data_IF_724909482267
#
_entry.id   IF_724909482267
#
_cell.length_a   1.000
_cell.length_b   1.000
_cell.length_c   1.000
_cell.angle_alpha   90.00
_cell.angle_beta   90.00
_cell.angle_gamma   90.00
#
_symmetry.space_group_name_H-M   'P 1'
#
loop_
_entity.id
_entity.type
_entity.pdbx_description
1 polymer ?
#
# COMPACT_ATOMS: atom_id res chain seq x y z
N UNK A 1 -7.06 20.12 18.57
CA UNK A 1 -7.11 19.39 16.97
C UNK A 1 -7.34 18.38 17.41
N UNK A 2 -7.75 17.10 17.30
CA UNK A 2 -7.57 15.87 17.30
C UNK A 2 -6.25 15.32 16.33
N UNK A 3 -5.84 14.28 17.07
CA UNK A 3 -4.79 13.37 16.12
C UNK A 3 -5.28 13.45 14.57
N UNK A 4 -4.11 12.69 13.98
CA UNK A 4 -4.58 12.00 12.88
C UNK A 4 -5.02 10.65 13.23
N UNK A 5 -6.07 10.41 12.06
CA UNK A 5 -6.63 8.92 12.53
C UNK A 5 -5.27 7.89 11.92
N UNK A 6 -5.13 6.57 12.32
CA UNK A 6 -4.33 5.72 11.04
C UNK A 6 -5.16 4.81 10.76
N UNK A 7 -5.28 4.48 9.80
CA UNK A 7 -5.92 3.27 9.35
C UNK A 7 -5.10 2.14 8.58
N UNK A 8 -5.09 1.14 8.99
CA UNK A 8 -4.09 -0.20 8.10
C UNK A 8 -5.38 -0.80 7.17
N UNK A 9 -4.63 -0.87 5.81
CA UNK A 9 -5.31 -2.08 4.91
C UNK A 9 -4.54 -3.10 4.88
N UNK A 10 -5.40 -4.41 4.98
CA UNK A 10 -4.36 -5.02 5.28
C UNK A 10 -4.91 -6.37 4.21
N UNK A 11 -4.24 -6.47 2.77
CA UNK A 11 -4.92 -7.67 1.93
C UNK A 11 -4.72 -9.19 2.34
N UNK A 12 -5.21 -10.05 1.75
CA UNK A 12 -4.85 -11.53 2.29
C UNK A 12 -5.53 -12.40 1.40
N UNK A 13 -4.38 -13.16 1.42
CA UNK A 13 -5.09 -14.92 0.16
C UNK A 13 -4.70 -15.57 0.28
N UNK A 14 -5.29 -16.27 1.24
CA UNK A 14 -4.60 -17.94 1.66
C UNK A 14 -3.23 -17.40 2.87
N UNK A 15 -3.16 -16.61 3.69
CA UNK A 15 -2.78 -15.92 4.84
C UNK A 15 -3.17 -16.58 6.25
N UNK A 16 -3.78 -17.84 5.84
CA UNK A 16 -4.46 -18.52 7.27
C UNK A 16 -3.65 -18.54 8.26
N UNK A 17 -1.92 -18.67 8.17
CA UNK A 17 -0.76 -19.47 9.40
C UNK A 17 -0.83 -17.95 9.89
N UNK A 18 -0.76 -16.98 9.28
CA UNK A 18 0.25 -15.49 9.48
C UNK A 18 -1.48 -14.01 9.92
N UNK A 19 -2.12 -14.06 9.15
CA UNK A 19 -2.83 -13.07 9.47
C UNK A 19 -3.12 -12.57 10.58
N UNK A 20 -3.74 -13.51 11.58
CA UNK A 20 -4.26 -13.09 13.22
C UNK A 20 -2.91 -12.67 13.81
N UNK A 21 -1.72 -12.94 13.82
CA UNK A 21 -0.37 -12.49 14.07
C UNK A 21 -0.33 -11.39 13.98
N UNK A 22 -0.60 -10.83 12.79
CA UNK A 22 -0.25 -9.66 12.14
C UNK A 22 -1.48 -8.84 12.21
N UNK A 23 -2.41 -8.89 12.92
CA UNK A 23 -3.88 -8.01 13.32
C UNK A 23 -3.27 -8.12 14.61
N UNK A 24 -3.16 -8.84 15.65
CA UNK A 24 -3.07 -8.36 16.76
C UNK A 24 -1.91 -7.67 17.15
N UNK A 25 -0.70 -7.57 16.23
CA UNK A 25 0.16 -6.48 16.32
C UNK A 25 0.11 -5.15 15.94
N UNK A 26 -1.11 -5.08 15.22
CA UNK A 26 -1.90 -4.18 14.89
C UNK A 26 -2.72 -3.31 15.93
N UNK A 27 -3.32 -4.28 16.72
CA UNK A 27 -3.61 -3.14 17.51
C UNK A 27 -3.02 -2.52 18.31
N UNK A 28 -3.42 -1.53 18.56
CA UNK A 28 -2.88 -0.32 19.57
C UNK A 28 -2.26 0.68 19.01
N UNK A 29 -1.30 0.17 17.53
CA UNK A 29 -0.41 0.96 16.60
C UNK A 29 -1.20 1.80 15.81
N UNK A 30 -2.92 1.54 15.29
CA UNK A 30 -3.40 1.86 14.35
C UNK A 30 -5.15 2.24 15.07
N UNK A 31 -5.57 2.98 14.29
CA UNK A 31 -7.27 3.52 15.30
C UNK A 31 -8.08 2.66 14.20
N UNK A 32 -7.93 2.20 13.18
CA UNK A 32 -9.12 1.48 12.65
C UNK A 32 -8.19 0.21 11.51
N UNK A 33 -8.62 -1.27 11.15
CA UNK A 33 -7.96 -2.28 10.79
C UNK A 33 -9.33 -2.34 9.20
N UNK A 34 -8.79 -1.93 8.06
CA UNK A 34 -9.67 -2.74 6.81
C UNK A 34 -8.97 -3.86 6.26
N UNK A 35 -9.33 -5.11 6.83
CA UNK A 35 -9.18 -6.44 5.71
C UNK A 35 -9.13 -6.46 4.82
N UNK A 36 -8.70 -7.12 3.46
CA UNK A 36 -9.55 -7.65 2.29
C UNK A 36 -8.76 -8.86 2.23
N UNK A 37 -9.89 -9.98 2.24
CA UNK A 37 -10.24 -11.30 1.94
C UNK A 37 -10.32 -11.34 0.28
N UNK A 38 -8.97 -11.46 -0.18
CA UNK A 38 -9.36 -11.11 -1.89
C UNK A 38 -10.05 -12.74 -2.10
N UNK A 39 -10.18 -13.22 -1.77
CA UNK A 39 -11.25 -14.49 -2.82
C UNK A 39 -10.28 -15.88 -1.67
N UNK A 40 -9.69 -15.95 -0.80
CA UNK A 40 -9.43 -17.01 0.00
C UNK A 40 -10.13 -18.42 0.12
N UNK A 41 -9.12 -19.68 0.02
CA UNK A 41 -9.90 -20.69 -0.33
C UNK A 41 -9.30 -21.67 1.03
N UNK A 42 -8.67 -21.21 1.86
CA UNK A 42 -8.02 -21.37 3.17
C UNK A 42 -9.55 -20.75 4.67
N UNK A 43 -8.91 -20.82 5.57
CA UNK A 43 -9.37 -20.86 6.66
C UNK A 43 -9.44 -19.32 7.01
N UNK A 44 -8.36 -17.96 6.41
CA UNK A 44 -8.26 -17.21 6.43
C UNK A 44 -9.24 -16.43 6.89
N UNK A 45 -10.34 -16.31 5.63
CA UNK A 45 -11.60 -15.51 5.67
C UNK A 45 -12.50 -16.02 7.09
N UNK A 46 -12.40 -16.95 7.47
CA UNK A 46 -13.33 -17.58 8.60
C UNK A 46 -12.55 -17.34 10.06
N UNK A 47 -11.00 -16.88 10.09
CA UNK A 47 -10.25 -16.74 11.17
C UNK A 47 -10.81 -14.93 11.30
N UNK A 48 -10.33 -14.25 10.21
CA UNK A 48 -10.44 -13.05 10.17
C UNK A 48 -11.85 -12.45 10.81
N UNK A 49 -13.06 -12.98 10.35
CA UNK A 49 -14.39 -12.68 10.72
C UNK A 49 -14.43 -12.64 12.55
N UNK A 50 -13.94 -14.30 12.87
CA UNK A 50 -13.89 -14.70 14.36
C UNK A 50 -13.18 -13.73 15.16
N UNK A 51 -12.24 -13.36 14.46
CA UNK A 51 -11.19 -12.42 15.14
C UNK A 51 -11.77 -10.60 15.09
N UNK A 52 -12.29 -10.40 14.08
CA UNK A 52 -13.10 -9.12 13.96
C UNK A 52 -14.63 -9.25 15.37
N UNK A 53 -15.28 -10.39 14.95
CA UNK A 53 -15.76 -10.41 15.96
C UNK A 53 -15.89 -9.75 17.72
N UNK A 54 -14.68 -10.30 17.82
CA UNK A 54 -13.82 -10.65 19.31
C UNK A 54 -13.06 -9.23 19.77
N UNK A 55 -12.81 -8.48 18.34
CA UNK A 55 -12.58 -7.18 18.77
C UNK A 55 -13.52 -6.26 19.40
N UNK A 56 -12.55 -5.27 20.24
CA UNK A 56 -13.54 -4.15 20.30
C UNK A 56 -13.16 -2.46 19.39
N UNK A 57 -12.04 -2.92 18.85
CA UNK A 57 -10.84 -2.21 18.26
C UNK A 57 -11.72 -2.09 16.95
N UNK A 58 -12.22 -0.82 16.53
CA UNK A 58 -12.60 -0.66 14.79
C UNK A 58 -12.03 -1.32 13.79
N UNK A 59 -12.67 -2.21 13.51
CA UNK A 59 -11.87 -3.41 12.36
C UNK A 59 -12.96 -3.89 11.19
N UNK A 60 -12.88 -4.01 10.08
CA UNK A 60 -13.94 -4.36 9.26
C UNK A 60 -13.21 -5.24 8.03
N UNK A 61 -13.83 -6.32 7.09
CA UNK A 61 -13.48 -7.14 6.46
C UNK A 61 -14.51 -6.73 4.88
N UNK A 62 -13.62 -6.73 3.68
CA UNK A 62 -13.86 -6.67 2.54
C UNK A 62 -13.65 -7.96 2.02
N UNK A 63 -14.58 -9.07 1.72
CA UNK A 63 -14.49 -10.04 1.12
C UNK A 63 -15.06 -10.10 -0.39
N UNK A 64 -13.97 -10.86 -1.16
CA UNK A 64 -14.30 -11.36 -2.79
C UNK A 64 -14.73 -12.40 -2.67
N UNK A 65 -15.70 -13.16 -3.63
CA UNK A 65 -16.21 -14.49 -3.62
C UNK A 65 -14.86 -15.21 -4.47
N UNK A 66 -13.90 -15.02 -5.17
CA UNK A 66 -12.67 -14.81 -5.82
C UNK A 66 -11.33 -13.95 -5.83
N UNK A 67 -10.41 -14.87 -6.13
CA UNK A 67 -9.34 -14.02 -6.13
C UNK A 67 -9.27 -13.10 -7.21
N UNK A 68 -8.93 -11.31 -7.33
CA UNK A 68 -9.10 -10.71 -8.15
C UNK A 68 -7.77 -10.13 -8.42
N UNK A 69 -6.62 -10.69 -7.66
CA UNK A 69 -5.36 -10.30 -7.13
C UNK A 69 -5.65 -8.42 -6.24
N UNK A 70 -4.13 -8.28 -6.17
CA UNK A 70 -3.29 -7.43 -5.00
C UNK A 70 -4.15 -5.78 -5.31
N UNK A 71 -3.75 -5.31 -6.58
CA UNK A 71 -4.54 -4.24 -6.93
C UNK A 71 -5.81 -3.93 -6.84
N UNK A 72 -6.92 -5.13 -7.24
CA UNK A 72 -8.09 -5.33 -6.79
C UNK A 72 -8.64 -5.04 -5.49
N UNK A 73 -7.89 -5.83 -4.60
CA UNK A 73 -7.97 -5.61 -3.32
C UNK A 73 -7.50 -4.52 -2.35
N UNK A 74 -6.30 -3.60 -2.80
CA UNK A 74 -6.12 -2.51 -2.52
C UNK A 74 -7.30 -1.32 -3.26
N UNK A 75 -7.62 -1.35 -4.28
CA UNK A 75 -8.87 -1.04 -5.04
C UNK A 75 -10.03 -0.25 -4.38
N UNK A 76 -10.72 -1.45 -4.00
CA UNK A 76 -11.60 -1.85 -2.93
C UNK A 76 -11.37 -0.84 -1.57
N UNK A 77 -10.27 -1.18 -0.93
CA UNK A 77 -10.26 -0.61 -0.05
C UNK A 77 -10.25 1.17 -0.22
N UNK A 78 -9.33 1.41 -1.25
CA UNK A 78 -8.73 3.01 -1.31
C UNK A 78 -10.17 3.48 -1.59
N UNK A 79 -11.20 2.89 -2.93
CA UNK A 79 -11.96 3.36 -3.47
C UNK A 79 -13.39 4.34 -2.08
N UNK A 80 -13.23 2.89 -1.02
CA UNK A 80 -13.96 3.26 0.04
C UNK A 80 -13.42 4.15 0.80
N UNK A 81 -12.31 4.02 1.49
CA UNK A 81 -11.42 5.16 2.18
C UNK A 81 -11.99 6.54 1.41
N UNK A 82 -11.88 6.60 -0.06
CA UNK A 82 -11.93 7.71 -0.83
C UNK A 82 -13.09 8.42 -0.82
N UNK A 83 -14.13 7.64 -0.93
CA UNK A 83 -15.81 8.00 -0.41
C UNK A 83 -16.63 8.11 0.92
N UNK A 84 -15.66 7.58 1.85
CA UNK A 84 -15.73 8.13 3.09
C UNK A 84 -14.77 9.69 3.88
N UNK A 85 -13.67 9.90 2.75
CA UNK A 85 -13.32 11.28 2.73
C UNK A 85 -14.39 12.08 2.33
N UNK A 86 -14.92 11.93 0.94
CA UNK A 86 -16.28 13.26 0.79
C UNK A 86 -17.34 12.84 1.32
N UNK A 87 -17.32 12.01 2.15
CA UNK A 87 -18.81 12.00 3.21
C UNK A 87 -18.76 12.68 4.57
N UNK A 88 -16.70 13.08 4.52
CA UNK A 88 -16.32 13.56 6.00
C UNK A 88 -16.44 12.94 7.19
N UNK A 89 -16.77 11.66 6.88
CA UNK A 89 -16.42 10.58 7.81
C UNK A 89 -14.69 10.74 8.73
N UNK A 90 -14.11 11.09 7.24
CA UNK A 90 -12.65 10.88 7.29
C UNK A 90 -11.93 12.38 7.23
N UNK A 91 -10.65 12.36 7.78
CA UNK A 91 -9.76 13.91 7.50
C UNK A 91 -9.04 13.22 5.71
N UNK A 92 -8.65 14.78 5.13
CA UNK A 92 -7.42 14.46 4.24
C UNK A 92 -5.87 14.27 5.08
N UNK A 93 -5.75 14.42 6.27
CA UNK A 93 -4.85 14.35 7.01
C UNK A 93 -4.86 13.09 7.64
N UNK A 94 -5.76 12.54 7.80
CA UNK A 94 -5.89 10.88 8.36
C UNK A 94 -4.64 10.27 7.42
N UNK A 95 -4.17 9.32 8.12
CA UNK A 95 -3.02 8.15 7.61
C UNK A 95 -3.03 6.94 7.48
N UNK A 96 -3.34 6.45 5.77
CA UNK A 96 -3.67 5.17 5.35
C UNK A 96 -2.34 4.41 5.69
N UNK A 97 -2.07 3.11 6.12
CA UNK A 97 -0.76 2.24 5.76
C UNK A 97 -1.25 0.93 5.65
N UNK A 98 -0.12 0.38 4.69
CA UNK A 98 -0.51 -0.70 3.99
C UNK A 98 0.50 -1.81 4.93
N UNK A 99 -0.38 -2.91 4.71
CA UNK A 99 0.67 -3.93 5.42
C UNK A 99 -0.01 -5.02 5.23
N UNK A 100 1.14 -5.85 4.57
CA UNK A 100 0.94 -7.65 4.35
C UNK A 100 0.43 -8.41 5.47
N UNK A 101 -0.24 -9.55 5.17
CA UNK A 101 -0.43 -10.35 5.84
C UNK A 101 0.07 -11.44 6.46
N UNK A 102 1.26 -11.64 5.07
CA UNK A 102 2.20 -13.18 5.56
C UNK A 102 3.49 -12.13 6.49
N UNK A 103 2.84 -11.47 7.34
CA UNK A 103 4.34 -11.37 8.49
C UNK A 103 5.30 -10.71 8.26
N UNK A 104 5.78 -10.48 6.82
CA UNK A 104 6.96 -9.91 6.89
C UNK A 104 6.82 -8.74 7.29
N UNK A 105 6.14 -7.24 7.19
CA UNK A 105 6.13 -6.09 7.86
C UNK A 105 6.11 -6.09 8.96
N UNK A 106 7.38 -5.26 9.96
CA UNK A 106 7.56 -5.61 11.36
C UNK A 106 6.62 -4.04 11.66
N UNK A 107 5.95 -4.08 12.68
CA UNK A 107 4.70 -2.89 12.50
C UNK A 107 4.94 -2.07 13.81
N UNK A 108 6.53 -2.32 14.53
CA UNK A 108 7.56 -0.91 15.00
C UNK A 108 8.11 -0.26 14.24
N UNK A 109 7.58 -0.61 12.67
CA UNK A 109 8.13 0.16 12.03
C UNK A 109 7.10 1.07 11.79
N UNK A 110 5.74 1.19 11.84
CA UNK A 110 4.76 2.26 11.57
C UNK A 110 5.32 3.83 12.27
N UNK A 111 6.01 3.90 13.10
CA UNK A 111 5.82 4.76 13.73
C UNK A 111 7.14 5.27 13.49
N UNK A 112 8.06 4.97 12.41
CA UNK A 112 9.40 5.66 11.57
C UNK A 112 8.67 6.18 10.43
N UNK A 113 7.89 5.52 9.93
CA UNK A 113 6.94 6.09 8.69
C UNK A 113 5.71 7.10 9.37
N UNK A 114 5.40 7.06 9.96
CA UNK A 114 4.07 8.42 10.75
C UNK A 114 5.47 9.52 11.07
N UNK A 115 7.05 8.93 11.30
CA UNK A 115 7.49 10.19 12.14
C UNK A 115 8.04 10.72 11.07
N UNK A 116 8.17 10.58 9.62
CA UNK A 116 8.46 10.63 8.35
C UNK A 116 7.73 11.75 7.88
N UNK A 117 6.70 11.55 7.57
CA UNK A 117 5.30 12.37 7.72
C UNK A 117 5.46 13.56 8.59
N UNK A 118 5.16 13.22 9.52
CA UNK A 118 4.43 14.30 10.50
C UNK A 118 5.53 15.18 11.25
N UNK A 119 6.73 14.64 10.76
CA UNK A 119 8.18 15.75 11.47
C UNK A 119 9.04 15.87 10.02
N UNK A 120 8.95 15.51 8.95
CA UNK A 120 9.89 15.91 7.92
C UNK A 120 8.77 16.21 6.95
N UNK A 121 7.73 15.96 6.96
CA UNK A 121 6.40 16.42 6.24
C UNK A 121 6.52 16.27 4.96
N UNK A 122 6.23 14.96 4.78
CA UNK A 122 6.05 14.23 3.47
C UNK A 122 4.33 13.73 3.25
N UNK A 123 4.08 13.60 2.46
CA UNK A 123 2.73 13.48 2.30
C UNK A 123 2.50 11.58 2.03
N UNK A 124 3.19 10.77 1.61
CA UNK A 124 3.60 9.70 1.27
C UNK A 124 5.13 8.82 1.82
N UNK A 125 5.11 8.18 2.33
CA UNK A 125 6.75 7.18 2.41
C UNK A 125 6.00 6.00 2.19
N UNK A 126 7.50 5.09 1.04
CA UNK A 126 7.36 4.15 0.93
C UNK A 126 8.55 3.19 1.61
N UNK A 127 8.53 2.37 2.48
CA UNK A 127 9.30 2.20 3.36
C UNK A 127 10.52 1.22 2.11
N UNK A 128 11.88 1.39 2.12
CA UNK A 128 12.68 0.45 1.12
C UNK A 128 12.97 -0.30 1.81
N UNK A 129 13.02 -1.58 0.98
CA UNK A 129 13.77 -3.03 1.52
C UNK A 129 14.77 -3.31 2.10
N UNK A 130 15.78 -3.66 2.83
CA UNK A 130 17.06 -4.23 2.83
C UNK A 130 17.13 -5.45 1.75
N UNK A 131 17.48 -5.16 0.36
CA UNK A 131 18.03 -6.29 -0.56
C UNK A 131 18.70 -6.69 -0.35
N UNK A 132 19.80 -6.76 0.43
CA UNK A 132 21.35 -7.11 0.39
C UNK A 132 21.46 -8.60 0.75
N UNK A 133 20.82 -9.12 1.04
CA UNK A 133 20.84 -10.87 1.24
C UNK A 133 19.90 -11.22 0.23
N UNK A 134 19.17 -10.69 -0.48
CA UNK A 134 18.32 -11.02 -1.89
C UNK A 134 19.05 -11.81 -2.99
N UNK A 135 19.17 -12.30 -3.80
CA UNK A 135 19.88 -12.92 -4.86
C UNK A 135 20.24 -11.54 -5.99
N UNK A 136 21.55 -11.69 -6.20
CA UNK A 136 21.88 -10.37 -6.96
C UNK A 136 21.09 -10.17 -8.27
N UNK A 137 20.39 -11.24 -9.01
CA UNK A 137 19.10 -10.81 -9.98
C UNK A 137 18.26 -10.03 -9.77
N UNK A 138 17.62 -10.18 -8.30
CA UNK A 138 16.55 -9.63 -7.98
C UNK A 138 17.00 -8.05 -7.33
N UNK A 139 18.12 -7.69 -6.85
CA UNK A 139 18.55 -6.33 -6.43
C UNK A 139 18.84 -5.59 -7.76
N UNK A 140 19.41 -6.69 -8.81
CA UNK A 140 19.36 -5.69 -10.46
C UNK A 140 17.84 -5.30 -11.28
N UNK A 141 16.85 -6.75 -10.69
CA UNK A 141 15.60 -6.05 -10.94
C UNK A 141 14.94 -4.96 -10.54
N UNK A 142 14.81 -4.57 -9.35
CA UNK A 142 14.41 -4.42 -8.39
C UNK A 142 14.99 -2.54 -8.93
N UNK A 143 16.19 -2.37 -9.19
CA UNK A 143 17.27 -1.28 -9.38
C UNK A 143 16.97 -0.97 -10.67
N UNK A 144 16.66 -1.88 -11.62
CA UNK A 144 16.00 -1.24 -13.20
C UNK A 144 14.64 -0.68 -12.91
N UNK A 145 13.73 -1.78 -12.66
CA UNK A 145 12.45 -1.52 -11.94
C UNK A 145 12.47 0.01 -11.27
N UNK A 146 13.19 0.53 -10.33
CA UNK A 146 13.43 1.82 -9.33
C UNK A 146 13.69 3.08 -10.26
N UNK A 147 14.78 2.89 -11.28
CA UNK A 147 15.19 3.78 -12.12
C UNK A 147 14.25 4.07 -13.06
N UNK A 148 13.65 3.19 -13.48
CA UNK A 148 12.49 3.20 -14.46
C UNK A 148 11.06 4.49 -14.05
N UNK A 149 10.71 3.91 -13.25
CA UNK A 149 9.53 4.50 -12.17
C UNK A 149 10.09 5.79 -12.17
N UNK A 150 11.60 5.94 -11.60
CA UNK A 150 11.85 7.21 -10.74
C UNK A 150 12.12 8.22 -12.32
N UNK A 151 12.39 7.90 -13.28
CA UNK A 151 12.23 8.91 -14.57
C UNK A 151 11.11 9.20 -14.98
N UNK A 152 10.00 8.09 -14.80
CA UNK A 152 8.16 8.99 -14.88
C UNK A 152 7.61 9.51 -13.99
N UNK A 153 8.14 9.38 -12.94
CA UNK A 153 7.36 9.80 -11.38
C UNK A 153 8.54 10.98 -11.14
N UNK A 154 9.15 11.31 -12.09
CA UNK A 154 10.28 12.56 -11.43
C UNK A 154 11.08 13.14 -10.18
N UNK A 155 10.92 11.90 -9.86
CA UNK A 155 11.59 11.82 -8.04
C UNK A 155 11.77 10.20 -8.06
N UNK A 156 13.32 10.45 -7.19
CA UNK A 156 13.86 9.36 -6.91
C UNK A 156 13.54 8.01 -6.16
N UNK A 157 13.32 6.70 -6.57
CA UNK A 157 12.97 5.89 -6.11
C UNK A 157 14.10 4.36 -5.87
N UNK A 158 14.47 4.10 -4.49
CA UNK A 158 15.22 3.16 -4.51
C UNK A 158 14.92 1.50 -4.22
N UNK A 159 13.70 1.61 -4.25
CA UNK A 159 12.53 0.68 -4.10
C UNK A 159 11.18 0.71 -3.96
N UNK A 160 10.91 0.69 -5.39
CA UNK A 160 9.40 1.32 -5.49
C UNK A 160 7.89 -0.01 -5.51
N UNK A 161 9.02 -1.28 -5.39
CA UNK A 161 7.93 -2.54 -5.21
C UNK A 161 7.74 -2.69 -3.91
N UNK A 162 7.81 -2.01 -3.20
CA UNK A 162 7.69 -2.18 -1.45
C UNK A 162 6.12 -1.66 -1.29
N UNK A 163 5.50 -3.04 -0.52
CA UNK A 163 4.08 -2.76 -0.10
C UNK A 163 3.91 -1.94 1.07
N UNK A 164 4.91 -1.69 2.04
CA UNK A 164 4.93 -1.17 3.49
C UNK A 164 4.78 0.13 3.22
N UNK A 165 3.67 0.96 3.20
CA UNK A 165 3.69 2.56 2.88
C UNK A 165 2.74 2.80 4.19
N UNK A 166 2.90 4.36 3.88
CA UNK A 166 1.70 4.78 4.89
C UNK A 166 1.89 6.62 4.29
N UNK A 167 0.44 6.85 3.78
CA UNK A 167 -0.09 8.13 3.15
C UNK A 167 -0.81 8.89 3.73
N UNK A 168 -1.00 10.21 3.42
CA UNK A 168 -1.85 10.90 4.00
C UNK A 168 -3.38 10.62 3.06
N UNK A 169 -4.76 10.79 3.85
CA UNK A 169 -5.48 10.22 2.81
C UNK A 169 -6.39 11.23 1.81
N UNK A 170 -6.01 12.29 1.98
CA UNK A 170 -6.00 13.54 0.89
C UNK A 170 -5.76 13.08 -0.30
N UNK A 171 -3.81 13.06 -0.16
CA UNK A 171 -2.88 12.45 -1.31
C UNK A 171 -3.89 10.94 -2.11
N UNK A 172 -3.64 9.90 -1.12
CA UNK A 172 -4.53 8.75 -1.81
C UNK A 172 -5.14 9.06 -2.28
N UNK A 173 -6.54 9.68 -1.78
CA UNK A 173 -7.82 10.22 -2.50
C UNK A 173 -7.44 10.57 -3.68
N UNK A 174 -6.35 11.86 -4.18
CA UNK A 174 -6.22 12.42 -5.36
C UNK A 174 -5.31 11.37 -6.00
N UNK A 175 -4.49 10.88 -5.71
CA UNK A 175 -4.22 9.46 -6.80
C UNK A 175 -5.12 8.71 -7.28
N UNK A 176 -5.98 7.77 -6.65
CA UNK A 176 -7.01 7.29 -6.44
C UNK A 176 -8.26 7.77 -8.31
N UNK A 177 -8.10 8.70 -8.32
CA UNK A 177 -8.65 9.30 -9.48
C UNK A 177 -8.16 9.61 -10.45
N UNK A 178 -6.98 8.95 -10.16
CA UNK A 178 -6.06 8.41 -11.86
C UNK A 178 -5.65 7.26 -12.02
N UNK A 179 -5.67 6.55 -11.01
CA UNK A 179 -5.35 4.95 -11.08
C UNK A 179 -6.07 3.79 -11.30
N UNK A 180 -5.90 3.02 -11.98
CA UNK A 180 -6.38 1.87 -13.09
C UNK A 180 -6.31 0.50 -12.65
N UNK A 181 -5.41 0.09 -11.57
CA UNK A 181 -5.55 -1.26 -11.05
C UNK A 181 -5.34 -2.21 -11.84
N UNK A 182 -4.26 -2.55 -12.27
CA UNK A 182 -3.86 -3.88 -12.81
C UNK A 182 -3.27 -5.29 -12.69
N UNK A 183 -3.70 -6.24 -11.63
CA UNK A 183 -2.73 -7.16 -10.83
C UNK A 183 -1.59 -6.74 -9.67
N UNK A 184 -0.68 -6.52 -9.75
CA UNK A 184 0.47 -6.15 -9.23
C UNK A 184 0.91 -4.54 -8.85
N UNK A 185 0.70 -3.95 -10.29
CA UNK A 185 0.88 -2.32 -10.46
C UNK A 185 0.85 -1.35 -9.77
N UNK A 186 -0.12 -2.05 -8.22
CA UNK A 186 -0.86 -0.66 -7.12
C UNK A 186 0.24 -0.08 -7.04
N UNK A 187 1.30 -0.32 -6.48
CA UNK A 187 2.56 0.12 -5.93
C UNK A 187 2.87 1.28 -6.97
N UNK A 188 3.76 0.85 -8.16
CA UNK A 188 4.68 2.07 -8.71
C UNK A 188 3.87 2.64 -9.30
N UNK A 189 2.18 2.07 -9.95
CA UNK A 189 1.27 3.29 -10.05
C UNK A 189 0.52 4.49 -9.46
N UNK A 190 0.48 4.01 -8.25
CA UNK A 190 0.28 5.22 -6.79
C UNK A 190 1.90 6.16 -6.60
N UNK A 191 3.02 5.02 -6.87
CA UNK A 191 4.40 6.31 -6.68
C UNK A 191 4.45 7.46 -7.72
N UNK A 192 3.91 6.68 -8.83
CA UNK A 192 4.30 8.02 -10.06
C UNK A 192 3.27 8.77 -10.25
N UNK A 193 1.86 8.51 -9.50
CA UNK A 193 0.74 9.62 -9.64
C UNK A 193 0.95 10.53 -8.52
N UNK A 194 1.16 10.26 -7.32
CA UNK A 194 1.29 11.19 -6.47
C UNK A 194 2.75 11.96 -6.80
N UNK A 195 3.99 11.22 -7.15
CA UNK A 195 4.67 12.44 -7.03
C UNK A 195 4.56 13.29 -8.73
N UNK A 196 3.77 12.93 -9.74
CA UNK A 196 3.39 14.01 -10.72
C UNK A 196 2.27 14.70 -10.51
N UNK A 197 1.02 14.49 -9.38
CA UNK A 197 0.70 15.13 -8.67
C UNK A 197 1.04 16.62 -7.61
N UNK A 198 2.39 16.47 -7.69
CA UNK A 198 3.13 17.00 -6.60
C UNK A 198 3.48 16.97 -5.07
N UNK A 199 3.02 16.29 -4.38
CA UNK A 199 3.01 15.72 -3.64
C UNK A 199 4.79 14.94 -3.42
N UNK A 200 4.55 15.10 -2.02
CA UNK A 200 6.23 14.84 -1.46
C UNK A 200 6.11 13.70 -0.68
N UNK A 201 7.11 12.52 -1.89
CA UNK A 201 7.23 11.12 -1.64
C UNK A 201 8.49 10.86 -0.88
N UNK A 202 8.42 10.18 0.09
CA UNK A 202 9.80 9.53 0.62
C UNK A 202 10.41 7.96 0.07
N UNK A 203 11.21 7.95 -0.26
CA UNK A 203 11.66 6.22 -0.27
C UNK A 203 13.08 5.73 -0.05
N UNK A 204 13.38 6.99 1.35
CA UNK A 204 14.80 6.47 2.14
C UNK A 204 14.86 5.96 3.47
N UNK A 205 13.38 5.62 3.94
CA UNK A 205 13.62 4.65 4.93
C UNK A 205 13.70 3.10 4.92
N UNK A 206 14.67 2.92 5.06
CA UNK A 206 15.47 1.36 4.62
C UNK A 206 14.71 0.55 6.25
N UNK A 207 14.25 -0.36 6.01
CA UNK A 207 13.08 -1.34 6.58
C UNK A 207 14.26 -2.80 6.54
N UNK A 208 14.61 -3.45 7.74
CA UNK A 208 14.70 -4.80 7.16
C UNK A 208 13.04 -5.71 6.66
N UNK A 209 13.66 -6.44 5.73
CA UNK A 209 12.61 -7.62 5.37
C UNK A 209 12.94 -8.90 5.10
N UNK A 210 12.42 -10.27 5.94
CA UNK A 210 12.94 -11.63 5.76
C UNK A 210 13.15 -12.34 4.29
N UNK A 211 14.18 -12.86 3.99
CA UNK A 211 14.19 -13.22 2.55
C UNK A 211 13.46 -14.45 2.41
N UNK A 212 11.92 -13.91 2.10
CA UNK A 212 10.73 -15.13 1.30
C UNK A 212 10.98 -15.38 0.20
N UNK A 213 9.91 -16.84 -0.35
CA UNK A 213 9.85 -16.80 -1.53
C UNK A 213 9.02 -15.68 -2.59
N UNK A 214 9.65 -14.83 -3.52
CA UNK A 214 8.86 -13.95 -4.13
C UNK A 214 8.17 -14.82 -4.88
N UNK A 215 6.40 -14.34 -5.25
CA UNK A 215 5.40 -15.31 -6.10
C UNK A 215 5.72 -14.55 -7.47
N UNK A 216 6.62 -13.08 -7.45
CA UNK A 216 6.42 -12.48 -8.66
C UNK A 216 6.68 -12.78 -10.01
N UNK A 217 6.30 -13.34 -11.16
CA UNK A 217 6.89 -13.94 -12.24
C UNK A 217 7.40 -12.14 -12.87
N UNK A 218 8.11 -12.78 -14.17
CA UNK A 218 8.53 -11.81 -14.98
C UNK A 218 7.43 -10.98 -15.90
N UNK A 219 6.40 -11.91 -16.06
CA UNK A 219 5.50 -10.81 -16.64
C UNK A 219 4.66 -9.85 -16.03
N UNK A 220 5.15 -10.49 -15.00
CA UNK A 220 4.44 -9.14 -13.51
C UNK A 220 5.47 -7.86 -13.83
N UNK A 221 6.36 -8.37 -13.68
CA UNK A 221 7.58 -7.21 -13.88
C UNK A 221 7.79 -6.38 -15.30
N UNK A 222 7.27 -6.74 -16.50
CA UNK A 222 7.18 -6.38 -17.89
C UNK A 222 5.69 -5.79 -17.63
N UNK A 223 5.07 -5.62 -16.85
CA UNK A 223 3.62 -4.81 -17.05
C UNK A 223 3.86 -3.78 -16.18
N UNK A 224 4.76 -4.00 -14.70
CA UNK A 224 4.46 -2.65 -14.03
C UNK A 224 5.86 -1.28 -14.99
N UNK A 225 6.62 -2.63 -15.48
CA UNK A 225 7.15 -1.48 -16.79
C UNK A 225 6.32 -0.46 -17.27
N UNK A 226 5.28 -1.71 -18.07
CA UNK A 226 4.64 -0.44 -19.31
C UNK A 226 3.47 0.64 -18.18
N UNK A 227 3.40 -0.49 -16.71
CA UNK A 227 2.20 0.74 -16.46
C UNK A 227 3.04 2.21 -15.52
N UNK A 228 4.17 2.88 -15.73
CA UNK A 228 4.91 3.29 -15.66
C UNK A 228 4.40 4.64 -16.45
N UNK A 229 4.60 4.59 -17.60
CA UNK A 229 4.36 5.63 -18.69
C UNK A 229 2.49 5.51 -18.70
N UNK A 230 1.72 4.62 -18.37
CA UNK A 230 0.01 4.72 -18.19
C UNK A 230 -0.04 5.73 -17.71
N UNK A 231 0.63 5.63 -16.02
CA UNK A 231 0.42 6.36 -15.08
C UNK A 231 0.85 7.80 -14.79
N UNK A 232 1.87 8.10 -15.06
CA UNK A 232 2.77 9.09 -15.82
C UNK A 232 1.42 9.96 -17.07
N UNK A 233 0.98 9.54 -18.03
CA UNK A 233 0.38 10.08 -18.64
C UNK A 233 -0.90 10.52 -18.17
N UNK A 234 -2.04 9.68 -17.75
CA UNK A 234 -3.07 10.21 -16.60
C UNK A 234 -2.99 11.12 -15.59
N UNK A 235 -1.64 11.20 -15.08
CA UNK A 235 -1.30 12.47 -14.41
C UNK A 235 -1.48 13.86 -13.98
N UNK A 236 -0.34 13.56 -16.02
CA UNK A 236 -0.13 15.01 -16.72
C UNK A 236 -1.23 15.19 -17.58
N UNK A 237 -1.69 14.41 -17.84
CA UNK A 237 -2.48 14.69 -19.33
C UNK A 237 -3.98 15.09 -19.02
N UNK A 238 -4.15 14.24 -18.43
CA UNK A 238 -6.18 13.66 -17.53
C UNK A 238 -6.04 14.87 -16.10
N UNK A 239 -5.94 16.12 -16.26
CA UNK A 239 -6.14 16.75 -15.05
C UNK A 239 -7.55 16.61 -15.23
N UNK A 240 -8.18 16.04 -13.65
CA UNK A 240 -9.77 16.37 -13.82
C UNK A 240 -10.05 17.32 -13.95
N UNK A 241 -11.26 17.46 -14.57
CA UNK A 241 -12.33 18.90 -14.69
C UNK A 241 -12.38 19.11 -13.34
N UNK A 242 -12.03 19.70 -12.73
CA UNK A 242 -12.76 20.24 -11.21
C UNK A 242 -13.83 20.47 -11.35
N UNK A 243 -14.81 19.28 -10.74
CA UNK A 243 -16.09 19.24 -10.51
C UNK A 243 -16.68 20.13 -9.21
#
# INVERSE_FOLDING_TARGET
>A
MSEARRIAVVPAYNESPTVIGVLDQLIGEVDEIIVIDDGSTDDTRSKIRTWIDGQSAPARLIAFERNRGMSAAYDAAFTGLKQQLAAGEYRADDLVVTVDADGQHDVSVLKMLHDEIEIRGFDAVMARRDLSDYPRFKQIGNTVMSQWASWWAGSKFHDVESGYRMMRLGALADAMTYYKGYRYSETVEVAVVLSRLGYKVSNDLVVPVPVMRSNTRLRDAVQDLCMCPVAWYRAVRRRPVRR
#
